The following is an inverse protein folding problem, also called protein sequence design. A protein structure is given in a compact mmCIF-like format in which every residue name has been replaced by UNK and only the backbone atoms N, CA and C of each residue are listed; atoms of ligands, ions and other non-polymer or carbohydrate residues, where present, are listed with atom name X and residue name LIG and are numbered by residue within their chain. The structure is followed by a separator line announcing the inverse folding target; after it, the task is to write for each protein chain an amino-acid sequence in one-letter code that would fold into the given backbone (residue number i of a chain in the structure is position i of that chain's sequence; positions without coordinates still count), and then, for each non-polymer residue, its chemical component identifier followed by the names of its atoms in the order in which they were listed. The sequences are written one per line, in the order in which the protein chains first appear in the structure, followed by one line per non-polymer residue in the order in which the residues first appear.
data_IF_899529542544
#
_entry.id   IF_899529542544
#
_cell.length_a   1.000
_cell.length_b   1.000
_cell.length_c   1.000
_cell.angle_alpha   90.00
_cell.angle_beta   90.00
_cell.angle_gamma   90.00
#
_symmetry.space_group_name_H-M   'P 1'
#
loop_
_entity.id
_entity.type
_entity.pdbx_description
1 polymer ?
#
# COMPACT_ATOMS: atom_id res chain seq x y z
N UNK A 1 -8.78 6.03 19.37
CA UNK A 1 -9.64 5.37 18.17
C UNK A 1 -10.09 6.42 17.78
N UNK A 2 -10.43 7.11 16.42
CA UNK A 2 -11.57 8.32 16.08
C UNK A 2 -12.45 7.52 15.85
N UNK A 3 -13.80 8.09 16.28
CA UNK A 3 -15.07 7.88 15.95
C UNK A 3 -15.86 9.18 15.27
N UNK A 4 -16.39 7.99 14.54
CA UNK A 4 -16.84 6.85 14.30
C UNK A 4 -16.53 5.62 13.30
N UNK A 5 -15.56 5.35 14.07
CA UNK A 5 -15.05 3.88 14.12
C UNK A 5 -15.78 3.24 12.59
N UNK A 6 -15.15 3.77 11.38
CA UNK A 6 -15.05 2.97 10.33
C UNK A 6 -13.64 2.76 9.89
N UNK A 7 -13.26 1.43 9.12
CA UNK A 7 -11.76 0.97 9.14
C UNK A 7 -11.03 2.12 8.55
N UNK A 8 -9.47 2.03 8.76
CA UNK A 8 -8.64 2.53 7.42
C UNK A 8 -8.81 1.58 6.26
N UNK A 9 -9.47 2.24 5.37
CA UNK A 9 -9.19 1.30 3.71
C UNK A 9 -9.02 2.38 2.76
N UNK A 10 -8.05 1.28 2.07
CA UNK A 10 -7.53 1.96 0.88
C UNK A 10 -8.57 2.13 -0.26
N UNK A 11 -8.74 2.83 -0.85
CA UNK A 11 -9.96 3.60 -1.81
C UNK A 11 -9.06 3.54 -3.36
N UNK A 12 -10.06 3.07 -4.04
CA UNK A 12 -10.49 1.83 -4.47
C UNK A 12 -10.32 0.69 -3.48
N UNK A 13 -11.00 -0.24 -2.65
CA UNK A 13 -10.35 -1.47 -2.28
C UNK A 13 -10.63 -2.54 -3.55
N UNK A 14 -10.89 -2.54 -4.25
CA UNK A 14 -11.02 -3.35 -5.89
C UNK A 14 -10.51 -2.56 -6.55
N UNK A 15 -9.83 -2.77 -7.44
CA UNK A 15 -8.94 -2.05 -8.71
C UNK A 15 -8.67 -3.00 -9.36
N UNK A 16 -9.37 -2.88 -10.82
CA UNK A 16 -8.68 -3.69 -12.16
C UNK A 16 -8.75 -2.78 -13.17
N UNK A 17 -6.92 -3.55 -13.66
CA UNK A 17 -6.19 -2.20 -14.24
C UNK A 17 -5.50 -3.05 -15.49
N UNK A 18 -5.18 -2.55 -16.71
CA UNK A 18 -4.95 -3.37 -17.72
C UNK A 18 -3.29 -3.49 -17.43
N UNK A 19 -2.69 -4.55 -17.89
CA UNK A 19 -1.24 -4.29 -17.81
C UNK A 19 -0.27 -3.15 -18.52
N UNK A 20 0.25 -2.27 -18.35
CA UNK A 20 1.00 -1.26 -18.48
C UNK A 20 0.19 0.13 -18.35
N UNK A 21 -0.61 -0.08 -17.19
CA UNK A 21 -1.33 1.22 -16.63
C UNK A 21 -0.16 1.71 -15.55
N UNK A 22 -0.38 3.18 -15.37
CA UNK A 22 0.49 3.69 -14.32
C UNK A 22 -0.75 3.84 -13.27
N UNK A 23 -0.92 3.56 -11.86
CA UNK A 23 -1.05 3.70 -11.22
C UNK A 23 -0.39 4.91 -9.76
N UNK A 24 -1.31 6.14 -9.73
CA UNK A 24 -0.62 6.72 -9.22
C UNK A 24 -0.90 6.22 -6.96
N UNK A 25 -0.24 6.15 -5.73
CA UNK A 25 -0.30 5.87 -4.99
C UNK A 25 -0.02 6.71 -3.59
N UNK A 26 -1.25 7.54 -3.50
CA UNK A 26 -0.59 8.85 -2.26
C UNK A 26 -2.21 8.77 -1.38
N UNK A 27 -1.77 9.03 -0.12
CA UNK A 27 -2.71 9.15 0.91
C UNK A 27 -1.74 10.51 2.01
N UNK A 28 -2.73 10.58 3.08
CA UNK A 28 -2.24 11.67 4.12
C UNK A 28 -2.88 10.85 5.66
N UNK A 29 -1.88 10.35 6.66
CA UNK A 29 -2.36 10.62 7.21
C UNK A 29 -2.61 11.67 8.66
N UNK A 30 -1.88 11.72 9.49
CA UNK A 30 -2.18 12.37 10.61
C UNK A 30 -1.11 12.84 11.83
N UNK A 31 -0.88 13.86 11.95
CA UNK A 31 0.00 14.01 13.30
C UNK A 31 -0.72 14.62 14.38
N UNK A 32 -2.17 15.15 14.81
CA UNK A 32 -2.97 16.03 15.23
C UNK A 32 -3.94 14.57 15.63
N UNK A 33 -3.71 14.14 15.72
CA UNK A 33 -4.84 12.81 16.35
C UNK A 33 -5.38 13.40 17.60
N UNK A 34 -6.36 13.24 17.93
CA UNK A 34 -6.91 13.92 19.39
C UNK A 34 -5.79 12.74 20.60
N UNK A 35 -5.55 13.06 21.61
CA UNK A 35 -4.77 12.26 22.54
C UNK A 35 -5.81 11.34 23.28
N UNK A 36 -5.41 10.54 23.99
CA UNK A 36 -6.46 9.12 24.80
C UNK A 36 -6.95 8.16 23.47
N UNK A 37 -6.67 8.34 22.02
CA UNK A 37 -7.02 7.70 21.49
C UNK A 37 -6.27 6.68 20.91
N UNK A 38 -6.51 5.07 21.19
CA UNK A 38 -6.29 3.73 20.59
C UNK A 38 -5.21 3.55 19.06
N UNK A 39 -4.15 4.04 19.01
CA UNK A 39 -3.68 3.92 17.52
C UNK A 39 -2.22 3.11 18.11
N UNK A 40 -1.87 2.99 16.63
CA UNK A 40 -0.67 2.46 16.35
C UNK A 40 1.07 3.23 16.59
N UNK A 41 2.13 3.07 17.04
CA UNK A 41 3.06 3.59 16.86
C UNK A 41 2.73 5.28 17.68
N UNK A 42 3.41 6.67 17.40
CA UNK A 42 3.66 7.45 18.36
C UNK A 42 2.32 7.94 18.53
N UNK A 43 2.18 8.31 19.76
CA UNK A 43 0.63 8.79 20.22
C UNK A 43 0.31 9.86 19.62
N UNK A 44 -0.64 10.36 19.28
CA UNK A 44 -1.46 11.63 18.15
C UNK A 44 -0.93 11.06 16.64
N UNK A 45 -0.34 10.30 15.77
CA UNK A 45 -0.14 10.04 15.08
C UNK A 45 -0.70 8.77 14.07
N UNK A 46 -1.10 9.09 12.85
CA UNK A 46 -0.71 8.06 12.09
C UNK A 46 -0.41 7.98 10.89
N UNK A 47 -0.05 6.76 10.69
CA UNK A 47 0.35 6.19 8.70
C UNK A 47 -0.13 5.22 8.09
N UNK A 48 -0.20 5.26 6.81
CA UNK A 48 -0.17 3.67 6.19
C UNK A 48 0.94 3.58 5.27
N UNK A 49 1.32 2.37 5.37
CA UNK A 49 2.25 1.61 4.42
C UNK A 49 1.47 0.91 3.62
N UNK A 50 2.64 0.38 2.33
CA UNK A 50 1.85 -0.61 1.64
C UNK A 50 2.65 -1.95 0.87
N UNK A 51 1.97 -3.14 1.37
CA UNK A 51 3.47 -4.24 1.10
C UNK A 51 2.37 -5.17 0.49
N UNK A 52 2.59 -6.27 0.10
CA UNK A 52 1.83 -7.37 -0.92
C UNK A 52 1.51 -8.33 0.24
N UNK A 53 0.30 -9.47 0.58
CA UNK A 53 0.24 -10.74 0.76
C UNK A 53 -0.42 -11.52 0.02
N UNK A 54 -0.03 -12.72 0.59
CA UNK A 54 -0.47 -13.90 -0.14
C UNK A 54 -2.02 -14.00 -0.23
N UNK A 55 -3.02 -13.65 0.64
CA UNK A 55 -4.18 -13.26 0.50
C UNK A 55 -4.93 -12.40 1.28
N UNK A 56 -6.19 -12.33 1.30
CA UNK A 56 -6.79 -10.67 2.50
C UNK A 56 -7.71 -11.48 3.71
N UNK A 57 -6.47 -12.94 4.03
CA UNK A 57 -7.30 -13.58 5.35
C UNK A 57 -5.38 -13.44 6.45
N UNK A 58 -4.40 -13.10 5.28
CA UNK A 58 -3.65 -12.88 5.79
C UNK A 58 -3.49 -11.50 6.77
N UNK A 59 -2.40 -11.01 7.56
CA UNK A 59 -1.74 -10.14 8.23
C UNK A 59 -0.70 -9.88 8.03
N UNK A 60 0.22 -11.11 7.28
CA UNK A 60 1.66 -11.29 7.71
C UNK A 60 2.11 -10.26 5.83
N UNK A 61 2.92 -9.87 5.84
CA UNK A 61 3.31 -9.84 4.58
C UNK A 61 4.28 -11.31 3.39
N UNK A 62 4.17 -10.72 2.40
CA UNK A 62 5.03 -11.86 1.80
C UNK A 62 6.13 -11.86 1.83
N UNK A 63 7.17 -12.51 1.14
CA UNK A 63 8.86 -12.50 1.32
C UNK A 63 9.16 -10.74 0.58
N UNK A 64 10.06 -10.20 0.37
CA UNK A 64 10.50 -9.09 -0.63
C UNK A 64 10.66 -9.42 -1.96
N UNK A 65 11.30 -11.26 -1.75
CA UNK A 65 11.55 -11.63 -2.68
C UNK A 65 9.92 -11.96 -4.19
N UNK A 66 8.88 -12.52 -3.35
CA UNK A 66 7.41 -12.55 -3.96
C UNK A 66 6.47 -11.25 -4.17
N UNK A 67 7.06 -10.25 -3.89
CA UNK A 67 6.82 -9.27 -4.42
C UNK A 67 6.76 -8.39 -5.36
N UNK A 68 5.96 -8.62 -6.64
CA UNK A 68 5.52 -8.31 -7.89
C UNK A 68 5.49 -6.67 -8.51
N UNK A 69 4.32 -6.28 -7.59
CA UNK A 69 3.95 -5.12 -8.50
C UNK A 69 4.48 -3.92 -7.46
N UNK A 70 5.68 -4.48 -6.44
CA UNK A 70 6.12 -3.27 -5.48
C UNK A 70 7.52 -3.90 -4.86
N UNK A 71 8.11 -3.74 -6.03
CA UNK A 71 9.20 -4.67 -5.45
C UNK A 71 10.57 -3.81 -5.25
N UNK A 72 11.72 -4.61 -5.22
CA UNK A 72 13.35 -3.90 -5.11
C UNK A 72 13.29 -2.89 -4.26
N UNK A 73 13.59 -1.24 -4.76
CA UNK A 73 13.67 -0.29 -3.99
C UNK A 73 12.47 0.23 -3.67
N UNK A 74 11.33 0.29 -4.82
CA UNK A 74 9.98 0.88 -4.83
C UNK A 74 9.07 0.02 -3.37
N UNK A 75 9.70 -1.43 -3.17
CA UNK A 75 9.36 -2.10 -2.10
C UNK A 75 9.96 -1.57 -0.53
N UNK A 76 10.70 -1.16 -0.64
CA UNK A 76 11.71 -0.15 0.62
C UNK A 76 10.62 1.39 0.63
N UNK A 77 10.42 2.03 0.10
CA UNK A 77 9.94 3.30 -0.27
C UNK A 77 8.57 3.01 0.38
N UNK A 78 7.71 2.06 -0.21
CA UNK A 78 6.28 1.59 0.14
C UNK A 78 6.11 0.92 1.84
N UNK A 79 7.27 0.35 1.76
CA UNK A 79 7.23 -0.49 3.24
C UNK A 79 7.06 0.61 4.10
N UNK A 80 8.37 1.28 3.90
CA UNK A 80 8.74 2.27 5.50
C UNK A 80 8.74 3.59 4.82
N UNK A 81 7.61 4.08 4.19
CA UNK A 81 7.47 5.32 3.57
C UNK A 81 8.76 6.70 3.56
N UNK A 82 9.82 5.98 2.61
CA UNK A 82 11.29 6.90 2.82
C UNK A 82 12.01 7.44 4.61
N UNK A 83 11.00 7.23 5.31
CA UNK A 83 11.62 7.22 6.67
C UNK A 83 12.95 7.56 7.30
N UNK A 84 13.38 6.69 6.41
CA UNK A 84 15.02 6.37 6.75
C UNK A 84 15.85 7.57 6.37
N UNK A 85 15.48 8.68 5.10
CA UNK A 85 15.58 10.10 4.76
C UNK A 85 15.44 11.37 6.00
N UNK A 86 14.31 10.88 6.63
CA UNK A 86 14.13 11.67 8.04
C UNK A 86 15.11 11.40 9.11
N UNK A 87 14.82 10.52 9.52
CA UNK A 87 15.42 9.91 10.63
C UNK A 87 16.41 8.64 10.73
N UNK A 88 17.33 8.72 11.53
CA UNK A 88 18.33 7.97 11.27
C UNK A 88 17.37 6.67 12.46
N UNK A 89 16.86 5.34 11.65
CA UNK A 89 16.27 4.50 11.86
C UNK A 89 16.94 3.24 13.18
N UNK A 90 16.63 3.24 14.28
CA UNK A 90 17.13 2.44 15.33
C UNK A 90 16.48 1.11 14.87
N UNK A 91 17.22 -0.18 14.94
CA UNK A 91 16.14 -1.08 14.73
C UNK A 91 16.04 -1.84 15.79
N UNK A 92 16.63 -1.63 17.12
CA UNK A 92 16.70 -2.49 18.36
C UNK A 92 15.47 -1.46 18.97
N UNK A 93 15.07 -0.12 18.60
CA UNK A 93 14.59 0.63 19.04
C UNK A 93 13.08 -0.26 19.40
N UNK A 94 12.26 -0.83 20.49
CA UNK A 94 11.08 -0.85 20.73
C UNK A 94 10.08 0.15 21.15
N UNK A 95 10.43 0.78 21.64
CA UNK A 95 9.88 2.19 22.61
C UNK A 95 8.43 2.76 20.88
N UNK A 96 7.64 2.68 21.19
CA UNK A 96 6.42 2.89 20.38
C UNK A 96 6.41 4.41 19.97
N UNK A 97 6.56 5.07 21.25
CA UNK A 97 6.98 6.83 21.17
C UNK A 97 8.18 7.18 20.62
N UNK A 98 9.19 6.60 20.86
CA UNK A 98 10.34 6.65 20.20
C UNK A 98 10.35 6.97 18.09
N UNK A 99 10.87 8.75 18.03
CA UNK A 99 10.45 9.03 16.85
C UNK A 99 11.50 7.76 15.98
N UNK A 100 12.46 7.29 16.32
CA UNK A 100 13.65 6.26 15.63
C UNK A 100 13.19 5.15 15.37
N UNK A 101 12.19 4.72 16.09
CA UNK A 101 11.27 3.03 16.04
C UNK A 101 11.03 2.88 14.85
N UNK A 102 11.84 2.75 13.56
CA UNK A 102 10.87 2.79 12.15
C UNK A 102 9.83 1.57 11.56
N UNK A 103 9.90 0.70 12.46
CA UNK A 103 9.29 -0.71 12.93
C UNK A 103 7.63 0.06 12.65
N UNK A 104 7.36 0.83 13.24
CA UNK A 104 6.08 1.79 13.90
C UNK A 104 6.35 3.00 12.87
N UNK A 105 6.64 2.89 11.85
CA UNK A 105 6.71 4.37 10.80
C UNK A 105 7.06 5.63 11.42
N UNK A 106 7.23 5.67 13.03
CA UNK A 106 7.35 6.69 13.50
C UNK A 106 7.66 8.19 13.34
N UNK A 107 9.13 7.79 12.47
CA UNK A 107 9.98 9.23 11.76
C UNK A 107 9.21 9.23 10.23
N UNK A 108 7.98 8.91 9.69
CA UNK A 108 7.65 9.11 8.00
C UNK A 108 7.03 10.25 8.29
N UNK A 109 6.66 11.30 7.50
CA UNK A 109 5.85 12.35 7.10
C UNK A 109 4.39 11.87 7.37
N UNK A 110 3.72 12.57 7.36
CA UNK A 110 1.93 12.00 7.29
C UNK A 110 1.25 12.01 6.28
N UNK A 111 1.85 12.70 5.05
CA UNK A 111 1.86 12.86 3.87
C UNK A 111 3.18 11.90 2.99
N UNK A 112 2.28 10.81 2.08
CA UNK A 112 3.32 10.16 1.32
C UNK A 112 2.71 9.95 0.12
N UNK A 113 3.60 10.09 -0.93
CA UNK A 113 3.65 9.83 -2.07
C UNK A 113 4.72 9.09 -2.72
N UNK A 114 3.86 7.96 -3.53
CA UNK A 114 4.64 6.82 -3.72
C UNK A 114 4.82 7.69 -5.46
N UNK A 115 4.35 8.28 -5.91
CA UNK A 115 4.65 8.04 -7.67
C UNK A 115 3.53 6.95 -8.81
N UNK A 116 4.09 7.77 -9.07
CA UNK A 116 3.63 6.36 -10.37
C UNK A 116 3.98 4.78 -10.77
N UNK A 117 3.40 3.79 -10.71
CA UNK A 117 3.95 2.52 -10.67
C UNK A 117 3.37 1.81 -11.95
N UNK A 118 3.96 1.38 -12.38
CA UNK A 118 3.43 0.82 -13.93
C UNK A 118 3.34 -0.74 -13.49
N UNK A 119 1.81 -0.81 -13.65
CA UNK A 119 1.50 -2.79 -13.10
C UNK A 119 1.96 -3.50 -14.59
N UNK A 120 2.87 -4.36 -14.36
CA UNK A 120 3.56 -4.89 -15.33
C UNK A 120 3.50 -5.96 -14.87
N UNK A 121 3.48 -6.86 -13.79
CA UNK A 121 3.05 -8.02 -13.41
C UNK A 121 1.49 -8.39 -13.93
N UNK A 122 1.14 -9.46 -14.49
CA UNK A 122 -0.26 -9.71 -14.65
C UNK A 122 -0.56 -10.71 -13.10
N UNK A 123 -1.82 -10.34 -12.54
CA UNK A 123 -2.47 -11.76 -11.69
C UNK A 123 -3.24 -10.76 -10.79
N UNK A 124 -4.04 -11.30 -9.46
CA UNK A 124 -4.20 -10.64 -8.60
C UNK A 124 -3.59 -10.57 -7.24
N UNK A 125 -3.43 -8.93 -6.89
CA UNK A 125 -2.37 -8.74 -5.90
C UNK A 125 -3.38 -8.54 -4.67
N UNK A 126 -2.90 -8.78 -3.54
CA UNK A 126 -3.69 -8.18 -2.05
C UNK A 126 -2.47 -7.49 -1.47
N UNK A 127 -2.49 -6.38 -0.97
CA UNK A 127 -1.63 -5.42 -0.65
C UNK A 127 -2.54 -4.62 0.90
N UNK A 128 -1.62 -5.12 2.17
CA UNK A 128 -1.99 -4.52 3.16
C UNK A 128 -1.51 -3.31 4.18
N UNK A 129 -1.52 -2.15 4.76
CA UNK A 129 -0.85 -1.49 5.52
C UNK A 129 -0.68 -2.29 6.83
N UNK A 130 0.96 -2.11 6.96
CA UNK A 130 1.39 -3.29 8.49
C UNK A 130 0.50 -2.70 9.88
N UNK A 131 1.12 -1.09 9.36
CA UNK A 131 0.66 -0.40 10.51
C UNK A 131 -0.34 -0.16 10.69
N UNK A 132 -1.31 -0.34 10.14
CA UNK A 132 -3.07 0.23 10.19
C UNK A 132 -3.38 -0.96 10.77
N UNK A 133 -3.01 -2.19 10.33
CA UNK A 133 -3.17 -4.32 10.69
C UNK A 133 -2.79 -4.62 11.43
N UNK A 134 -2.26 -4.17 12.42
CA UNK A 134 -1.63 -4.54 13.79
C UNK A 134 -2.50 -4.57 14.87
N UNK A 135 -4.16 -4.19 14.94
CA UNK A 135 -4.82 -4.06 15.81
C UNK A 135 -6.01 -5.36 15.42
N UNK A 136 -6.73 -5.87 16.24
CA UNK A 136 -7.49 -7.03 16.09
C UNK A 136 -8.54 -6.77 15.27
N UNK A 137 -8.98 -5.87 15.17
CA UNK A 137 -9.98 -5.37 14.33
C UNK A 137 -9.93 -4.28 13.25
N UNK A 138 -8.97 -4.24 12.98
CA UNK A 138 -8.53 -3.35 11.72
C UNK A 138 -7.99 -3.93 10.27
N UNK A 139 -8.63 -3.88 9.19
CA UNK A 139 -8.30 -4.71 8.44
C UNK A 139 -7.85 -3.47 7.18
N UNK A 140 -7.03 -2.87 6.86
CA UNK A 140 -6.80 -1.56 5.76
C UNK A 140 -5.91 -2.93 5.15
N UNK A 141 -6.76 -2.94 3.57
CA UNK A 141 -6.24 -4.22 2.74
C UNK A 141 -6.99 -3.39 1.40
N UNK A 142 -6.24 -3.94 0.21
CA UNK A 142 -6.84 -3.59 -0.81
C UNK A 142 -6.74 -4.91 -1.77
N UNK A 143 -7.44 -4.88 -3.10
CA UNK A 143 -6.79 -6.18 -4.51
C UNK A 143 -6.96 -5.22 -5.68
N UNK A 144 -5.51 -5.40 -6.10
CA UNK A 144 -5.08 -4.58 -7.15
C UNK A 144 -5.49 -6.01 -8.37
N UNK A 145 -5.73 -5.86 -9.25
CA UNK A 145 -6.08 -6.81 -10.39
C UNK A 145 -5.29 -6.21 -11.89
N UNK A 146 -4.64 -7.19 -11.90
CA UNK A 146 -3.79 -6.41 -13.55
C UNK A 146 -4.12 -7.43 -14.56
N UNK A 147 -4.83 -7.11 -14.94
CA UNK A 147 -5.81 -8.16 -16.45
C UNK A 147 -4.61 -7.66 -17.69
N UNK A 148 -5.02 -8.64 -18.27
CA UNK A 148 -4.45 -8.18 -19.94
C UNK A 148 -4.81 -7.25 -20.97
N UNK A 149 -3.88 -6.10 -21.41
CA UNK A 149 -4.64 -4.93 -21.98
C UNK A 149 -5.53 -5.43 -23.07
N UNK A 150 -6.72 -4.98 -23.26
CA UNK A 150 -7.94 -5.32 -24.16
C UNK A 150 -6.93 -4.67 -25.34
N UNK A 151 -6.53 -5.12 -26.08
CA UNK A 151 -6.39 -4.26 -27.43
C UNK A 151 -7.93 -3.84 -27.66
N UNK A 152 -8.09 -2.73 -28.16
CA UNK A 152 -9.64 -2.16 -28.47
C UNK A 152 -9.52 -2.34 -30.17
N UNK A 153 -9.53 -3.55 -30.47
CA UNK A 153 -9.53 -4.24 -32.04
C UNK A 153 -10.41 -3.69 -32.54
N UNK A 154 -10.43 -2.66 -33.76
CA UNK A 154 -11.36 -2.99 -34.80
C UNK A 154 -10.55 -4.41 -35.14
N UNK A 155 -11.11 -5.29 -34.30
CA UNK A 155 -11.25 -6.84 -35.14
C UNK A 155 -12.54 -7.21 -35.37
N UNK A 156 -13.23 -6.15 -35.78
CA UNK A 156 -14.37 -6.45 -36.96
C UNK A 156 -14.43 -5.81 -38.70
N UNK A 157 -13.46 -5.24 -38.44
CA UNK A 157 -12.71 -4.78 -39.89
C UNK A 157 -11.65 -5.53 -40.57
N UNK A 158 -10.76 -6.03 -39.67
CA UNK A 158 -10.05 -7.01 -40.34
C UNK A 158 -10.02 -8.51 -40.43
N UNK A 159 -11.66 -8.85 -40.43
CA UNK A 159 -12.14 -10.44 -40.56
C UNK A 159 -13.03 -9.90 -41.59
N UNK A 160 -12.86 -9.07 -42.70
CA UNK A 160 -13.86 -8.33 -43.57
C UNK A 160 -13.12 -8.84 -44.83
N UNK A 161 -11.87 -8.14 -44.94
CA UNK A 161 -10.82 -7.75 -45.69
C UNK A 161 -10.28 -8.95 -46.86
N UNK A 162 -10.26 -10.14 -46.12
CA UNK A 162 -9.55 -11.24 -46.55
C UNK A 162 -10.56 -12.76 -47.29
N UNK A 163 -12.11 -12.22 -47.19
CA UNK A 163 -12.79 -13.14 -48.10
C UNK A 163 -13.50 -12.25 -49.43
N UNK A 164 -11.98 -12.42 -50.34
CA UNK A 164 -12.54 -12.07 -51.61
C UNK A 164 -11.15 -12.84 -52.50
#
# INVERSE_FOLDING_TARGET
QVYPSVEYDFVPTELTVEKGTFLHFQWTGSDANAQGNTGNGRTGTDRSNLVQISNRQENVPITAEEHSIISGDLLKKFAYLDQSSIVNCNKDDNNDQSINNCKQLNGASAYFDGGLVQMNAMGVFHVLSTRNNDFSNRSQKATIMVIKAHLRLWQKELGAVFAV
#
